data_IF_819468959605
#
_entry.id   IF_819468959605
#
_cell.length_a   1.000
_cell.length_b   1.000
_cell.length_c   1.000
_cell.angle_alpha   90.00
_cell.angle_beta   90.00
_cell.angle_gamma   90.00
#
_symmetry.space_group_name_H-M   'P 1'
#
loop_
_entity.id
_entity.type
_entity.pdbx_description
1 polymer ?
#
# COMPACT_ATOMS: atom_id res chain seq x y z
N UNK A 1 14.92 2.52 -18.32
CA UNK A 1 16.30 2.18 -17.69
C UNK A 1 16.72 0.67 -17.80
N UNK A 2 17.49 0.59 -18.59
CA UNK A 2 18.12 -0.95 -18.97
C UNK A 2 18.41 -2.24 -17.86
N UNK A 3 17.36 -2.09 -16.49
CA UNK A 3 18.28 -2.70 -15.29
C UNK A 3 18.81 -3.95 -15.60
N UNK A 4 18.05 -4.72 -16.57
CA UNK A 4 18.20 -5.60 -16.94
C UNK A 4 18.30 -6.53 -17.80
N UNK A 5 19.77 -6.26 -19.03
CA UNK A 5 19.59 -6.23 -20.33
C UNK A 5 20.05 -7.70 -20.34
N UNK A 6 19.58 -8.31 -21.14
CA UNK A 6 20.25 -9.74 -21.73
C UNK A 6 21.60 -9.51 -21.81
N UNK A 7 22.71 -10.25 -21.79
CA UNK A 7 23.99 -10.77 -21.87
C UNK A 7 23.82 -12.14 -22.30
N UNK A 8 24.33 -12.69 -23.46
CA UNK A 8 24.08 -13.68 -23.83
C UNK A 8 25.62 -14.61 -23.03
N UNK A 9 25.58 -14.99 -21.91
CA UNK A 9 26.90 -16.08 -21.36
C UNK A 9 25.91 -16.66 -20.08
N UNK A 10 25.37 -18.22 -21.05
CA UNK A 10 24.81 -19.06 -19.95
C UNK A 10 25.21 -20.06 -19.50
N UNK A 11 26.59 -19.76 -19.19
CA UNK A 11 26.75 -20.11 -17.60
C UNK A 11 27.01 -18.58 -17.10
N UNK A 12 26.96 -17.97 -16.87
CA UNK A 12 26.61 -16.90 -15.88
C UNK A 12 24.98 -16.82 -15.27
N UNK A 13 24.52 -17.07 -16.10
CA UNK A 13 22.93 -17.55 -16.12
C UNK A 13 22.55 -18.06 -14.38
N UNK A 14 23.45 -18.93 -15.16
CA UNK A 14 22.51 -20.26 -13.72
C UNK A 14 23.47 -20.00 -11.96
N UNK A 15 24.60 -19.13 -12.61
CA UNK A 15 25.07 -18.76 -11.19
C UNK A 15 24.62 -18.09 -10.42
N UNK A 16 23.89 -16.69 -10.44
CA UNK A 16 23.20 -16.22 -9.78
C UNK A 16 22.16 -16.88 -9.06
N UNK A 17 21.21 -17.38 -10.05
CA UNK A 17 19.91 -18.40 -9.38
C UNK A 17 20.88 -19.47 -8.39
N UNK A 18 21.65 -19.85 -8.44
CA UNK A 18 22.30 -21.05 -7.94
C UNK A 18 22.92 -20.32 -6.60
N UNK A 19 23.21 -18.82 -6.65
CA UNK A 19 24.23 -18.31 -5.67
C UNK A 19 22.69 -18.01 -4.34
N UNK A 20 21.22 -17.42 -5.04
CA UNK A 20 20.66 -17.42 -4.34
C UNK A 20 19.61 -18.39 -3.62
N UNK A 21 19.66 -19.55 -4.34
CA UNK A 21 19.35 -20.61 -3.46
C UNK A 21 20.27 -21.60 -2.83
N UNK A 22 21.54 -21.34 -3.04
CA UNK A 22 22.39 -21.88 -1.75
C UNK A 22 22.37 -20.56 -0.34
N UNK A 23 22.43 -19.45 -0.70
CA UNK A 23 21.78 -18.46 0.48
C UNK A 23 20.97 -18.89 0.97
N UNK A 24 19.68 -18.24 0.28
CA UNK A 24 18.59 -19.19 1.27
C UNK A 24 18.71 -20.25 2.05
N UNK A 25 19.34 -21.63 1.56
CA UNK A 25 19.32 -22.93 2.42
C UNK A 25 20.23 -22.64 3.86
N UNK A 26 21.29 -21.00 3.99
CA UNK A 26 22.15 -21.76 4.46
C UNK A 26 21.36 -20.87 5.66
N UNK A 27 20.42 -20.45 6.14
CA UNK A 27 20.32 -19.22 6.57
C UNK A 27 18.70 -20.05 7.39
N UNK A 28 18.89 -19.66 9.12
CA UNK A 28 17.42 -19.57 9.82
C UNK A 28 17.18 -18.52 10.03
N UNK A 29 15.94 -18.49 8.85
CA UNK A 29 14.94 -17.26 9.05
C UNK A 29 14.63 -16.85 10.50
N UNK A 30 14.68 -17.65 11.91
CA UNK A 30 14.33 -17.69 13.01
C UNK A 30 14.95 -16.57 13.78
N UNK A 31 16.66 -16.54 13.36
CA UNK A 31 17.53 -15.64 13.85
C UNK A 31 17.77 -14.22 13.09
N UNK A 32 17.61 -13.28 13.80
CA UNK A 32 17.65 -12.35 13.19
C UNK A 32 18.84 -11.68 12.70
N UNK A 33 20.36 -11.76 13.48
CA UNK A 33 21.19 -11.69 12.92
C UNK A 33 21.64 -12.61 11.64
N UNK A 34 21.12 -13.37 10.87
CA UNK A 34 21.27 -14.83 9.97
C UNK A 34 20.38 -14.08 9.05
N UNK A 35 19.00 -13.34 9.63
CA UNK A 35 18.28 -12.59 8.22
C UNK A 35 19.11 -11.52 7.85
N UNK A 36 19.81 -10.28 8.98
CA UNK A 36 20.66 -9.78 8.37
C UNK A 36 22.28 -9.67 7.79
N UNK A 37 22.38 -11.15 8.26
CA UNK A 37 23.57 -11.56 7.12
C UNK A 37 23.28 -11.93 5.79
N UNK A 38 21.77 -12.39 5.70
CA UNK A 38 21.69 -12.53 4.25
C UNK A 38 21.46 -11.32 3.36
N UNK A 39 20.18 -10.55 3.93
CA UNK A 39 20.24 -9.14 3.49
C UNK A 39 21.86 -8.89 3.09
N UNK A 40 22.87 -8.38 3.51
CA UNK A 40 24.28 -7.50 3.12
C UNK A 40 24.76 -8.42 1.92
N UNK A 41 24.29 -10.03 1.38
CA UNK A 41 24.36 -10.93 1.02
C UNK A 41 23.93 -10.62 -0.50
N UNK A 42 22.53 -10.63 0.10
CA UNK A 42 21.64 -10.02 -1.17
C UNK A 42 21.59 -9.05 -1.94
N UNK A 43 21.65 -7.89 -0.96
CA UNK A 43 22.16 -7.01 -1.98
C UNK A 43 23.17 -6.68 -3.16
N UNK A 44 24.13 -7.21 -2.90
CA UNK A 44 25.17 -7.18 -4.02
C UNK A 44 24.99 -8.04 -4.86
N UNK A 45 23.98 -9.36 -4.75
CA UNK A 45 23.82 -10.42 -5.96
C UNK A 45 22.62 -10.02 -6.33
N UNK A 46 21.57 -9.06 -5.88
CA UNK A 46 20.55 -8.38 -6.61
C UNK A 46 20.70 -7.07 -7.58
N UNK A 47 22.13 -6.30 -7.13
CA UNK A 47 22.50 -5.67 -7.41
C UNK A 47 23.36 -5.75 -9.26
N UNK A 48 23.82 -7.13 -9.14
CA UNK A 48 24.73 -7.71 -10.42
C UNK A 48 24.06 -8.68 -10.75
N UNK A 49 22.82 -9.17 -10.64
CA UNK A 49 21.77 -10.00 -11.13
C UNK A 49 22.35 -10.36 -12.66
N UNK A 50 22.69 -11.61 -13.01
CA UNK A 50 22.66 -12.11 -14.50
C UNK A 50 21.47 -13.11 -14.68
N UNK A 51 21.10 -12.93 -15.94
CA UNK A 51 20.33 -14.02 -16.44
C UNK A 51 18.92 -13.81 -16.06
N UNK A 52 17.83 -14.65 -16.48
CA UNK A 52 16.40 -14.17 -16.36
C UNK A 52 16.08 -14.24 -14.68
N UNK A 53 14.69 -13.45 -14.72
CA UNK A 53 14.38 -13.00 -13.08
C UNK A 53 13.76 -14.74 -12.95
N UNK A 54 14.26 -15.17 -11.46
CA UNK A 54 13.30 -16.36 -11.41
C UNK A 54 12.10 -16.08 -10.73
N UNK A 55 11.46 -16.87 -10.63
CA UNK A 55 9.63 -17.12 -9.59
C UNK A 55 10.08 -17.11 -8.59
N UNK A 56 9.78 -15.61 -7.68
CA UNK A 56 10.63 -15.98 -6.09
C UNK A 56 9.65 -16.76 -5.25
N UNK A 57 8.76 -17.49 -5.32
CA UNK A 57 8.05 -18.15 -4.92
C UNK A 57 8.61 -19.45 -4.94
N UNK A 58 9.05 -20.13 -5.91
CA UNK A 58 10.18 -21.37 -6.16
C UNK A 58 11.18 -21.46 -4.88
N UNK A 59 11.53 -20.25 -4.22
CA UNK A 59 13.09 -19.71 -3.39
C UNK A 59 12.43 -19.55 -1.96
N UNK A 60 11.41 -18.63 -2.09
CA UNK A 60 10.95 -18.48 -0.15
C UNK A 60 9.72 -18.73 -0.55
N UNK A 61 9.68 -18.71 0.98
CA UNK A 61 7.79 -18.63 1.65
C UNK A 61 7.20 -17.24 1.48
N UNK A 62 6.07 -16.84 1.38
CA UNK A 62 5.37 -16.27 1.54
C UNK A 62 5.60 -15.09 2.38
N UNK A 63 6.09 -15.53 3.51
CA UNK A 63 6.42 -14.86 4.98
C UNK A 63 7.85 -14.44 5.16
N UNK A 64 8.53 -15.32 4.20
CA UNK A 64 9.85 -14.87 4.07
C UNK A 64 9.81 -13.32 3.27
N UNK A 65 8.89 -13.43 1.86
CA UNK A 65 9.18 -12.36 1.11
C UNK A 65 8.28 -11.28 1.55
N UNK A 66 7.43 -11.16 2.33
CA UNK A 66 6.76 -10.09 3.30
C UNK A 66 7.75 -9.39 3.98
N UNK A 67 8.68 -10.27 4.90
CA UNK A 67 9.47 -10.01 5.67
C UNK A 67 10.88 -8.99 4.75
N UNK A 68 11.24 -9.64 3.90
CA UNK A 68 11.97 -8.90 2.82
C UNK A 68 11.26 -7.55 2.12
N UNK A 69 10.61 -7.57 2.02
CA UNK A 69 10.15 -6.26 1.81
C UNK A 69 9.61 -5.22 3.00
N UNK A 70 9.42 -5.34 4.18
CA UNK A 70 9.43 -4.93 5.50
C UNK A 70 10.48 -4.12 5.78
N UNK A 71 11.53 -4.73 5.52
CA UNK A 71 12.86 -4.64 5.85
C UNK A 71 13.07 -3.82 4.96
N UNK A 72 12.96 -3.64 3.70
CA UNK A 72 13.17 -2.40 2.56
C UNK A 72 12.61 -1.37 2.60
N UNK A 73 11.55 -1.36 3.74
CA UNK A 73 10.63 -0.60 3.94
C UNK A 73 11.79 0.17 5.59
N UNK A 74 11.38 0.24 6.34
CA UNK A 74 11.99 -0.20 7.81
C UNK A 74 13.59 0.57 7.52
N UNK A 75 14.38 -0.34 7.04
CA UNK A 75 16.13 -0.47 6.95
C UNK A 75 16.83 1.10 6.58
N UNK A 76 15.65 2.04 5.96
CA UNK A 76 16.09 3.10 5.89
C UNK A 76 17.29 3.62 5.03
N UNK A 77 17.93 2.60 4.74
CA UNK A 77 19.52 2.43 3.82
C UNK A 77 18.87 2.56 2.35
N UNK A 78 17.48 3.20 1.40
CA UNK A 78 17.59 3.60 0.53
C UNK A 78 18.34 4.35 -0.65
N UNK A 79 19.36 4.36 -0.60
CA UNK A 79 19.88 5.01 -1.55
C UNK A 79 19.33 5.13 -3.03
N UNK A 80 19.15 5.58 -3.66
CA UNK A 80 18.32 5.52 -5.71
C UNK A 80 19.11 5.08 -6.12
N UNK A 81 20.63 4.39 -5.81
CA UNK A 81 21.58 3.32 -6.40
C UNK A 81 21.70 2.38 -6.17
N UNK A 82 20.31 1.59 -5.71
CA UNK A 82 20.01 0.00 -4.79
C UNK A 82 19.31 0.19 -6.05
N UNK A 83 19.25 -0.77 -6.72
CA UNK A 83 18.25 -2.05 -7.17
C UNK A 83 17.02 -1.98 -5.79
N UNK A 84 15.86 -1.71 -5.68
CA UNK A 84 15.27 -2.11 -4.72
C UNK A 84 14.35 -3.42 -4.56
N UNK A 85 14.92 -3.84 -3.17
CA UNK A 85 14.43 -5.40 -3.33
C UNK A 85 12.65 -5.79 -3.74
N UNK A 86 11.99 -4.70 -4.05
CA UNK A 86 10.94 -4.24 -4.12
C UNK A 86 10.63 -4.30 -5.80
N UNK A 87 11.59 -3.73 -6.17
CA UNK A 87 11.44 -3.49 -8.14
C UNK A 87 12.24 -4.77 -8.32
N UNK A 88 13.15 -5.61 -7.91
CA UNK A 88 13.74 -6.79 -7.92
C UNK A 88 12.42 -7.95 -7.97
N UNK A 89 11.49 -7.78 -6.68
CA UNK A 89 10.46 -8.29 -6.60
C UNK A 89 9.19 -8.55 -7.65
N UNK A 90 9.06 -7.08 -8.46
CA UNK A 90 7.53 -6.93 -9.15
C UNK A 90 8.36 -7.21 -10.46
N UNK A 91 9.90 -7.02 -10.82
CA UNK A 91 10.01 -7.56 -12.27
C UNK A 91 10.66 -8.98 -12.31
N UNK A 92 10.82 -9.72 -10.93
CA UNK A 92 10.61 -10.88 -11.02
C UNK A 92 9.05 -11.97 -11.30
N UNK A 93 8.25 -10.70 -11.57
CA UNK A 93 6.35 -11.17 -11.98
C UNK A 93 6.18 -11.50 -10.50
N UNK A 94 6.85 -11.35 -9.65
CA UNK A 94 6.11 -12.07 -8.57
C UNK A 94 5.13 -11.13 -7.84
N UNK A 95 3.08 -11.72 -7.74
CA UNK A 95 2.25 -10.90 -7.32
C UNK A 95 1.99 -11.73 -6.11
N UNK A 96 1.44 -10.77 -5.21
CA UNK A 96 0.62 -11.69 -3.97
C UNK A 96 -0.29 -12.70 -4.48
N UNK A 97 -0.34 -13.40 -3.75
CA UNK A 97 -1.24 -15.04 -3.71
C UNK A 97 -2.26 -14.51 -2.40
N UNK A 98 -3.40 -14.19 -2.36
CA UNK A 98 -4.13 -14.71 -1.13
C UNK A 98 -4.32 -16.04 -0.55
N UNK A 99 -4.33 -16.48 0.38
CA UNK A 99 -5.09 -17.72 0.94
C UNK A 99 -6.75 -17.62 1.16
N UNK A 100 -7.26 -18.68 1.04
CA UNK A 100 -8.64 -18.81 1.07
C UNK A 100 -8.91 -19.60 2.23
N UNK A 101 -9.71 -19.26 2.74
CA UNK A 101 -10.40 -20.17 3.87
C UNK A 101 -11.78 -21.45 3.25
N UNK A 102 -12.13 -22.13 3.94
CA UNK A 102 -12.74 -23.07 3.49
C UNK A 102 -14.04 -23.14 2.85
N UNK A 103 -14.32 -21.46 2.78
CA UNK A 103 -15.81 -21.12 2.20
C UNK A 103 -15.15 -20.38 0.83
N UNK A 104 -13.79 -20.54 0.72
CA UNK A 104 -13.42 -19.71 -0.75
C UNK A 104 -13.10 -18.07 -0.75
N UNK A 105 -13.47 -17.52 0.50
CA UNK A 105 -12.90 -16.10 0.89
C UNK A 105 -11.82 -16.17 1.03
N UNK A 106 -11.16 -14.76 0.53
CA UNK A 106 -9.97 -14.18 0.75
C UNK A 106 -9.56 -14.04 2.44
N UNK A 107 -8.56 -14.76 3.04
CA UNK A 107 -8.51 -14.28 4.48
C UNK A 107 -7.81 -12.67 4.45
N UNK A 108 -8.20 -11.83 4.91
CA UNK A 108 -8.04 -10.81 5.34
C UNK A 108 -7.23 -9.83 6.21
N UNK A 109 -7.06 -10.97 7.36
CA UNK A 109 -6.17 -10.62 8.49
C UNK A 109 -4.90 -11.34 8.24
N UNK A 110 -3.59 -9.97 7.58
CA UNK A 110 -2.54 -10.15 7.27
C UNK A 110 -1.50 -8.74 7.42
N UNK A 111 -0.73 -8.49 8.02
CA UNK A 111 0.18 -7.30 8.24
C UNK A 111 1.10 -7.39 7.17
N UNK A 112 0.60 -6.57 6.00
CA UNK A 112 1.96 -6.73 4.99
C UNK A 112 3.08 -5.33 5.13
N UNK A 113 4.10 -5.61 4.16
CA UNK A 113 4.66 -4.32 3.99
C UNK A 113 4.08 -2.80 3.69
N UNK A 114 3.11 -3.38 3.22
CA UNK A 114 2.13 -1.72 2.92
C UNK A 114 2.21 -1.24 4.33
N UNK A 115 1.47 -1.76 5.21
CA UNK A 115 1.13 -1.15 6.69
C UNK A 115 2.74 -0.52 6.96
N UNK A 116 3.48 -1.49 7.31
CA UNK A 116 4.75 -0.91 7.72
C UNK A 116 5.30 0.56 7.02
N UNK A 117 5.02 0.47 5.73
CA UNK A 117 5.12 1.56 4.81
C UNK A 117 5.07 3.04 5.28
N UNK A 118 3.71 3.19 5.82
CA UNK A 118 2.61 4.06 6.61
C UNK A 118 3.52 4.94 7.88
N UNK A 119 4.35 4.07 8.67
CA UNK A 119 4.85 4.59 9.94
C UNK A 119 6.46 4.84 9.24
N UNK A 120 7.11 4.32 8.33
CA UNK A 120 8.16 4.84 7.74
C UNK A 120 7.93 6.36 7.20
N UNK A 121 9.26 6.82 7.54
CA UNK A 121 9.50 8.90 7.06
C UNK A 121 10.19 8.71 5.64
N UNK A 122 10.95 7.38 5.65
CA UNK A 122 12.28 7.03 5.20
C UNK A 122 12.06 6.94 3.44
N UNK A 123 11.36 5.93 3.05
CA UNK A 123 10.75 5.00 1.87
C UNK A 123 9.88 4.95 1.59
N UNK A 124 8.93 6.40 1.59
CA UNK A 124 7.60 6.07 1.20
C UNK A 124 7.29 6.06 -0.40
N UNK A 125 8.62 6.36 -1.55
CA UNK A 125 8.63 6.32 -3.08
C UNK A 125 8.18 4.85 -3.15
N UNK A 126 8.32 3.25 -2.14
CA UNK A 126 8.32 2.68 -2.61
C UNK A 126 6.66 1.94 -2.53
N UNK A 127 6.20 2.80 -1.89
CA UNK A 127 4.57 2.90 -1.30
C UNK A 127 3.63 2.00 -2.75
N UNK A 128 3.81 2.78 -4.29
CA UNK A 128 3.40 2.59 -5.60
C UNK A 128 3.88 1.25 -5.95
N UNK A 129 4.95 0.95 -5.89
CA UNK A 129 5.83 -0.16 -5.96
C UNK A 129 5.48 -1.28 -5.43
N UNK A 130 4.76 -1.27 -4.34
CA UNK A 130 4.24 -2.61 -3.39
C UNK A 130 3.08 -2.81 -3.81
N UNK A 131 1.59 -1.44 -4.22
CA UNK A 131 0.95 -1.75 -4.37
C UNK A 131 0.41 -2.76 -6.24
N UNK A 132 2.26 -2.82 -7.04
CA UNK A 132 1.74 -3.75 -8.15
C UNK A 132 2.16 -4.99 -7.35
N UNK A 133 2.44 -4.88 -6.01
CA UNK A 133 2.62 -6.56 -5.61
C UNK A 133 1.24 -6.72 -5.55
N UNK A 134 0.30 -6.09 -4.51
CA UNK A 134 -0.69 -6.60 -4.09
C UNK A 134 -1.99 -5.56 -4.68
N UNK A 135 -1.86 -6.02 -6.17
CA UNK A 135 -2.62 -5.58 -7.23
C UNK A 135 -4.12 -6.32 -7.43
N UNK A 136 -4.24 -7.11 -6.19
CA UNK A 136 -5.82 -7.72 -6.06
C UNK A 136 -6.77 -7.17 -5.46
N UNK A 137 -7.38 -6.08 -6.08
CA UNK A 137 -8.48 -5.27 -5.11
C UNK A 137 -9.69 -5.60 -4.76
N UNK A 138 -10.08 -6.88 -5.12
CA UNK A 138 -10.69 -7.93 -4.70
C UNK A 138 -10.45 -8.80 -3.29
N UNK A 139 -9.08 -8.26 -2.51
CA UNK A 139 -8.53 -8.52 -1.15
C UNK A 139 -7.98 -7.17 -0.72
N UNK A 140 -8.56 -6.59 0.47
CA UNK A 140 -8.78 -5.30 1.60
C UNK A 140 -8.04 -5.97 2.79
N UNK A 141 -6.27 -6.26 2.63
CA UNK A 141 -5.65 -7.21 3.60
C UNK A 141 -5.98 -5.77 4.90
N UNK A 142 -5.87 -6.30 6.64
CA UNK A 142 -6.25 -5.83 7.43
C UNK A 142 -4.61 -5.94 7.89
N UNK A 143 -4.31 -5.28 8.99
CA UNK A 143 -3.40 -5.23 9.99
C UNK A 143 -4.09 -5.40 11.62
N UNK A 144 -3.07 -5.57 12.22
CA UNK A 144 -3.73 -5.75 14.19
C UNK A 144 -4.38 -4.94 14.37
N UNK A 145 -4.35 -3.14 13.61
CA UNK A 145 -4.73 -1.92 14.19
C UNK A 145 -5.83 -1.70 13.61
N UNK A 146 -6.48 -2.81 12.51
CA UNK A 146 -7.51 -2.68 11.60
C UNK A 146 -7.61 -1.75 10.27
N UNK A 147 -6.11 -1.19 10.40
CA UNK A 147 -5.62 -0.19 8.94
C UNK A 147 -6.07 -1.30 7.90
N UNK A 148 -6.44 -0.99 6.63
CA UNK A 148 -6.20 -2.01 5.30
C UNK A 148 -5.78 -1.44 4.43
N UNK A 149 -6.01 -1.96 3.24
CA UNK A 149 -4.72 -1.63 2.11
C UNK A 149 -5.59 -0.58 1.64
N UNK A 150 -6.92 -0.28 1.32
CA UNK A 150 -7.88 1.08 1.15
C UNK A 150 -7.23 2.23 2.06
N UNK A 151 -7.77 1.42 3.15
CA UNK A 151 -6.91 2.85 4.04
C UNK A 151 -5.45 3.45 3.50
N UNK A 152 -4.62 2.29 4.04
CA UNK A 152 -3.33 3.00 3.02
C UNK A 152 -3.40 3.84 2.17
N UNK A 153 -3.90 3.68 1.04
CA UNK A 153 -4.00 4.08 -0.37
C UNK A 153 -4.95 5.58 -0.15
N UNK A 154 -5.50 5.65 0.51
CA UNK A 154 -6.44 6.72 1.13
C UNK A 154 -5.50 7.86 1.66
N UNK A 155 -4.87 7.26 2.61
CA UNK A 155 -3.71 8.27 3.73
C UNK A 155 -2.55 8.28 2.62
N UNK A 156 -2.22 8.02 1.45
CA UNK A 156 -1.15 8.51 0.55
C UNK A 156 -1.41 9.04 -0.11
N UNK A 157 -2.38 9.13 -0.63
CA UNK A 157 -3.03 9.53 -2.11
C UNK A 157 -2.94 8.97 -3.23
N UNK A 158 -3.17 7.58 -3.45
CA UNK A 158 -2.26 6.97 -4.04
C UNK A 158 -4.31 6.36 -4.95
N UNK A 159 -4.35 7.89 -6.35
CA UNK A 159 -5.46 7.64 -7.17
C UNK A 159 -5.75 6.61 -7.77
N UNK A 160 -5.41 6.03 -8.29
CA UNK A 160 -5.17 5.19 -8.91
C UNK A 160 -5.65 3.87 -8.43
N UNK A 161 -5.50 3.60 -7.08
CA UNK A 161 -5.70 2.46 -6.27
C UNK A 161 -6.63 2.97 -5.47
N UNK A 162 -6.97 3.65 -5.23
CA UNK A 162 -8.48 3.91 -4.76
C UNK A 162 -9.79 3.53 -5.57
N UNK A 163 -9.31 4.38 -6.94
CA UNK A 163 -9.94 4.03 -7.91
C UNK A 163 -10.63 2.06 -8.36
N UNK A 164 -9.69 1.72 -8.23
CA UNK A 164 -9.53 0.29 -8.38
C UNK A 164 -10.37 -0.22 -7.15
N UNK A 165 -9.99 0.30 -5.88
CA UNK A 165 -10.73 -0.43 -4.73
C UNK A 165 -12.19 -0.06 -4.84
N UNK A 166 -12.48 1.08 -5.09
CA UNK A 166 -13.83 1.61 -5.53
C UNK A 166 -14.92 0.42 -6.55
N UNK A 167 -14.34 0.74 -8.00
CA UNK A 167 -14.40 -0.51 -8.77
C UNK A 167 -15.13 -1.64 -8.32
N UNK A 168 -14.08 -2.51 -7.68
CA UNK A 168 -14.02 -3.78 -6.67
C UNK A 168 -15.46 -3.61 -5.64
N UNK A 169 -16.41 -2.96 -5.43
CA UNK A 169 -16.85 -2.36 -4.27
C UNK A 169 -16.60 -2.01 -2.91
N UNK A 170 -15.58 -1.69 -2.76
CA UNK A 170 -15.06 -1.36 -1.79
C UNK A 170 -15.78 -0.87 -1.15
N UNK A 171 -16.42 -0.34 0.38
CA UNK A 171 -17.06 0.52 1.19
C UNK A 171 -16.08 1.81 1.82
N UNK A 172 -17.06 2.74 0.84
CA UNK A 172 -15.92 4.31 1.04
C UNK A 172 -16.03 4.45 2.41
N UNK A 173 -16.88 4.26 3.15
CA UNK A 173 -17.21 4.55 4.69
C UNK A 173 -16.55 3.65 5.59
N UNK A 174 -16.06 2.66 5.36
CA UNK A 174 -15.25 1.34 6.41
C UNK A 174 -14.36 2.43 7.32
N UNK A 175 -14.02 1.91 8.52
CA UNK A 175 -13.56 2.30 9.56
C UNK A 175 -12.24 2.06 10.48
N UNK A 176 -10.94 2.72 10.33
CA UNK A 176 -9.98 1.47 11.43
C UNK A 176 -10.71 0.76 12.81
N UNK A 177 -10.35 -0.03 12.97
CA UNK A 177 -10.79 -0.75 14.30
C UNK A 177 -10.03 0.34 14.97
N UNK A 178 -8.98 0.21 15.45
CA UNK A 178 -7.65 1.36 16.83
C UNK A 178 -8.33 2.88 16.49
N UNK A 179 -8.57 3.15 15.56
CA UNK A 179 -8.69 4.47 15.25
C UNK A 179 -9.67 5.38 14.55
N UNK A 180 -10.75 4.57 14.74
CA UNK A 180 -12.00 4.94 14.42
C UNK A 180 -11.94 5.93 12.90
N UNK A 181 -10.50 5.92 12.06
CA UNK A 181 -10.22 6.60 10.76
C UNK A 181 -10.84 5.95 9.82
N UNK A 182 -11.61 7.38 9.14
CA UNK A 182 -12.30 6.84 7.60
C UNK A 182 -11.27 7.30 6.55
N UNK A 183 -11.72 6.60 5.40
CA UNK A 183 -11.29 7.11 4.10
C UNK A 183 -11.32 8.58 3.78
N UNK A 184 -12.23 8.92 4.59
CA UNK A 184 -12.84 11.08 3.71
C UNK A 184 -11.98 11.40 4.64
N UNK A 185 -11.41 11.18 6.18
CA UNK A 185 -11.35 11.71 7.00
C UNK A 185 -9.38 12.02 6.32
N UNK A 186 -8.86 10.78 6.50
CA UNK A 186 -7.53 10.65 5.92
C UNK A 186 -7.22 10.99 4.90
N UNK A 187 -7.96 11.18 3.97
CA UNK A 187 -8.10 12.08 2.27
C UNK A 187 -7.80 13.45 2.71
N UNK A 188 -8.67 13.91 3.13
CA UNK A 188 -8.41 15.07 3.95
C UNK A 188 -7.52 15.87 4.96
N UNK A 189 -7.31 14.55 5.76
CA UNK A 189 -6.29 15.33 6.96
C UNK A 189 -4.43 15.22 6.49
N UNK A 190 -4.11 14.57 5.59
CA UNK A 190 -3.47 14.38 4.35
C UNK A 190 -3.32 15.29 3.05
N UNK A 191 -4.20 15.89 2.94
CA UNK A 191 -4.40 17.02 1.57
C UNK A 191 -4.30 16.16 0.33
N UNK A 192 -4.60 15.04 0.25
CA UNK A 192 -5.17 14.37 -0.78
C UNK A 192 -6.77 14.64 -1.60
N UNK A 193 -6.73 15.58 -2.05
CA UNK A 193 -7.55 16.12 -2.88
C UNK A 193 -8.41 15.06 -3.99
N UNK A 194 -7.68 14.64 -4.83
CA UNK A 194 -7.90 13.80 -5.92
C UNK A 194 -8.81 12.55 -5.22
N UNK A 195 -8.29 11.89 -4.24
CA UNK A 195 -8.67 10.88 -3.53
C UNK A 195 -10.29 11.18 -2.40
N UNK A 196 -10.15 12.67 -2.38
CA UNK A 196 -11.29 13.05 -1.25
C UNK A 196 -12.19 12.79 -2.51
N UNK A 197 -12.12 13.67 -3.75
CA UNK A 197 -13.24 13.48 -4.78
C UNK A 197 -13.48 11.96 -5.45
N UNK A 198 -12.63 11.15 -5.43
CA UNK A 198 -13.22 10.00 -5.60
C UNK A 198 -13.69 9.36 -4.85
N UNK A 199 -13.21 9.52 -3.46
CA UNK A 199 -14.43 8.82 -2.24
C UNK A 199 -15.69 9.33 -2.10
N UNK A 200 -15.75 10.86 -2.55
CA UNK A 200 -17.24 11.16 -2.47
C UNK A 200 -18.42 10.96 -3.79
N UNK A 201 -17.55 10.94 -5.19
CA UNK A 201 -18.16 10.44 -5.98
C UNK A 201 -18.71 8.58 -6.09
N UNK A 202 -17.31 8.05 -5.38
CA UNK A 202 -18.03 6.96 -4.80
C UNK A 202 -18.69 6.24 -3.41
N UNK A 203 -19.46 7.47 -3.00
CA UNK A 203 -20.32 7.31 -1.58
C UNK A 203 -20.01 7.11 -0.54
N UNK A 204 -18.84 7.70 -0.60
CA UNK A 204 -18.76 8.43 0.73
C UNK A 204 -19.77 9.30 1.82
N UNK A 205 -19.76 9.23 2.94
CA UNK A 205 -21.17 9.92 3.04
C UNK A 205 -19.81 11.56 3.74
N UNK A 206 -20.54 12.69 3.22
CA UNK A 206 -20.49 13.48 3.63
C UNK A 206 -20.24 14.02 5.24
N UNK A 207 -21.07 13.35 5.55
CA UNK A 207 -21.31 13.88 7.03
C UNK A 207 -21.07 12.77 8.11
N UNK A 208 -20.39 12.07 7.75
CA UNK A 208 -19.79 10.85 8.63
C UNK A 208 -18.94 11.57 9.82
N UNK A 209 -19.00 11.13 11.11
CA UNK A 209 -18.23 11.48 11.64
C UNK A 209 -17.07 10.90 12.31
N UNK A 210 -15.82 11.17 12.80
CA UNK A 210 -14.73 10.51 13.54
C UNK A 210 -14.98 10.27 14.83
N UNK A 211 -13.92 10.03 15.55
CA UNK A 211 -13.93 9.60 17.07
C UNK A 211 -14.19 11.09 17.42
N UNK A 212 -13.58 12.21 16.83
CA UNK A 212 -13.36 13.24 18.04
C UNK A 212 -14.57 14.27 17.58
N UNK A 213 -15.85 13.34 16.82
CA UNK A 213 -17.38 13.74 16.35
C UNK A 213 -17.16 15.16 15.18
N UNK A 214 -15.78 15.03 14.56
CA UNK A 214 -15.71 15.71 13.28
C UNK A 214 -16.03 15.21 12.24
N UNK A 215 -16.78 16.19 11.48
CA UNK A 215 -17.22 16.18 9.90
C UNK A 215 -16.04 16.43 8.83
N UNK A 216 -16.25 15.72 7.67
CA UNK A 216 -16.03 16.57 6.06
C UNK A 216 -15.33 17.67 6.51
N UNK A 217 -16.94 18.37 6.79
CA UNK A 217 -17.10 19.90 6.66
C UNK A 217 -15.77 20.19 7.80
N UNK A 218 -15.73 20.41 8.97
CA UNK A 218 -15.22 20.59 10.06
C UNK A 218 -13.57 20.49 9.29
N UNK A 219 -13.30 19.80 9.13
CA UNK A 219 -12.11 19.54 8.96
C UNK A 219 -11.47 20.10 7.35
N UNK A 220 -12.25 20.39 6.52
CA UNK A 220 -11.94 21.19 6.07
C UNK A 220 -11.65 22.59 5.86
N UNK A 221 -13.06 23.47 6.81
CA UNK A 221 -13.04 24.82 7.55
C UNK A 221 -11.49 24.87 8.49
N UNK A 222 -11.23 23.55 9.02
CA UNK A 222 -9.62 24.03 10.20
C UNK A 222 -8.74 24.13 9.17
N UNK A 223 -8.80 24.18 7.34
CA UNK A 223 -7.65 24.31 6.76
C UNK A 223 -7.81 25.92 6.17
N UNK A 224 -6.81 26.77 6.52
CA UNK A 224 -6.71 28.02 5.45
C UNK A 224 -6.18 27.88 4.39
N UNK A 225 -6.95 28.61 3.53
CA UNK A 225 -7.01 28.48 1.86
C UNK A 225 -7.21 27.36 1.24
N UNK A 226 -8.37 26.97 1.34
CA UNK A 226 -8.94 25.31 0.50
C UNK A 226 -10.43 26.05 0.51
N UNK A 227 -10.70 26.83 -0.40
CA UNK A 227 -11.51 27.37 -0.97
C UNK A 227 -12.49 26.59 -2.02
N UNK A 228 -11.37 25.91 -2.48
CA UNK A 228 -11.31 25.18 -4.03
C UNK A 228 -11.82 23.62 -3.40
N UNK A 229 -11.54 23.22 -2.27
CA UNK A 229 -11.61 22.13 -1.69
C UNK A 229 -13.10 22.49 -1.15
N UNK A 230 -13.99 23.18 -0.26
CA UNK A 230 -15.15 23.97 -0.30
C UNK A 230 -16.10 23.54 -1.05
N UNK A 231 -15.81 24.16 -2.53
CA UNK A 231 -16.67 24.12 -3.53
C UNK A 231 -17.19 23.14 -4.00
N UNK A 232 -16.09 22.36 -4.12
CA UNK A 232 -15.72 20.76 -5.18
C UNK A 232 -16.81 19.96 -3.71
N UNK A 233 -16.59 20.27 -2.66
CA UNK A 233 -17.65 19.32 -1.66
C UNK A 233 -18.84 19.56 -1.97
N UNK A 234 -19.52 21.33 -1.47
CA UNK A 234 -20.49 21.43 -1.97
C UNK A 234 -21.21 20.76 -3.44
N UNK A 235 -20.26 21.05 -4.87
CA UNK A 235 -20.88 20.83 -5.61
C UNK A 235 -20.93 19.30 -5.83
N UNK A 236 -20.27 18.24 -5.37
CA UNK A 236 -19.97 16.89 -5.19
C UNK A 236 -21.59 16.42 -4.26
N UNK A 237 -22.05 17.26 -3.40
CA UNK A 237 -23.27 16.89 -2.60
C UNK A 237 -24.44 17.15 -3.36
N UNK A 238 -24.32 18.47 -4.36
CA UNK A 238 -25.64 18.65 -4.94
C UNK A 238 -25.45 18.04 -6.24
N UNK A 239 -24.44 17.39 -7.05
CA UNK A 239 -25.00 16.26 -7.83
C UNK A 239 -25.30 15.22 -7.05
N UNK A 240 -24.82 14.70 -6.22
CA UNK A 240 -25.23 13.75 -5.08
C UNK A 240 -26.57 13.44 -5.20
N UNK A 241 -27.19 14.72 -4.74
CA UNK A 241 -28.33 14.98 -3.79
C UNK A 241 -28.54 14.30 -1.87
N UNK A 242 -27.03 14.67 -2.00
CA UNK A 242 -26.63 14.34 -0.46
C UNK A 242 -26.95 15.17 0.44
N UNK A 243 -27.95 16.04 1.43
CA UNK A 243 -27.99 16.96 2.19
C UNK A 243 -26.99 17.00 3.24
N UNK A 244 -26.20 17.74 3.17
CA UNK A 244 -25.58 18.49 4.31
C UNK A 244 -25.96 19.66 5.25
N UNK A 245 -26.20 19.27 6.69
CA UNK A 245 -26.83 20.35 7.47
C UNK A 245 -25.54 21.45 7.54
N UNK A 246 -26.74 22.75 7.32
CA UNK A 246 -26.51 23.70 7.32
C UNK A 246 -25.84 24.12 8.68
N UNK A 247 -24.21 24.83 8.81
CA UNK A 247 -23.86 24.85 10.08
C UNK A 247 -24.67 25.60 10.90
N UNK A 248 -25.37 26.72 9.96
CA UNK A 248 -26.81 27.22 11.03
C UNK A 248 -28.08 26.14 11.20
N UNK A 249 -28.10 25.62 12.17
CA UNK A 249 -29.33 24.98 12.45
C UNK A 249 -30.95 25.63 11.83
N UNK A 250 -30.85 25.81 10.41
CA UNK A 250 -32.20 25.95 10.12
C UNK A 250 -32.05 25.14 8.40
N UNK A 251 -33.38 24.09 8.56
CA UNK A 251 -34.11 23.48 7.92
C UNK A 251 -34.35 24.55 7.13
N UNK A 252 -34.32 25.09 5.62
CA UNK A 252 -34.85 25.35 4.92
C UNK A 252 -36.07 25.26 4.92
N UNK A 253 -37.54 25.22 4.62
CA UNK A 253 -38.68 25.50 4.15
C UNK A 253 -38.90 24.90 3.12
#
# INVERSE_FOLDING_TARGET
MRIFAKRDDSDSEEESLAKLKSLRHTINWAIEAERRKFLRQLYPLLRNWKGPLPDLRDIFGRDEIDWLLTESVESGEYRKELVSLAVFVIYSGYRDKPDFDDYGRPVSRRTTPLHHAIESTKNRDIIPDLFKIYDRFDVNYTDESGYTHFHIACRIGCDEVVEKFLEFGQDPNCVVTETGDLPLHLALRFNNEKVFELLMRGGADPNVVDEKGSTPLHLIAEKEDDDDVVDRFFKICDEKNHPVPNAAGHRCK
#
